data_IF_560659442482
#
_entry.id   IF_560659442482
#
_cell.length_a   1.000
_cell.length_b   1.000
_cell.length_c   1.000
_cell.angle_alpha   90.00
_cell.angle_beta   90.00
_cell.angle_gamma   90.00
#
_symmetry.space_group_name_H-M   'P 1'
#
loop_
_entity.id
_entity.type
_entity.pdbx_description
1 polymer ?
#
# COMPACT_ATOMS: atom_id res chain seq x y z
N UNK A 1 -39.64 45.81 15.97
CA UNK A 1 -39.19 44.69 15.45
C UNK A 1 -38.59 44.28 14.26
N UNK A 2 -37.21 44.14 14.30
CA UNK A 2 -36.47 43.43 13.89
C UNK A 2 -35.19 43.40 14.16
N UNK A 3 -35.56 41.99 13.94
CA UNK A 3 -34.27 41.24 14.82
C UNK A 3 -33.48 40.86 13.32
N UNK A 4 -32.24 41.53 13.53
CA UNK A 4 -30.88 41.53 12.64
C UNK A 4 -30.19 39.49 13.21
N UNK A 5 -30.34 39.17 12.57
CA UNK A 5 -29.83 37.15 12.52
C UNK A 5 -28.37 37.65 11.90
N UNK A 6 -27.49 37.72 13.18
CA UNK A 6 -25.74 37.61 12.68
C UNK A 6 -25.63 35.99 12.03
N UNK A 7 -24.95 35.76 10.65
CA UNK A 7 -24.57 34.26 10.30
C UNK A 7 -23.19 34.26 10.09
N UNK A 8 -23.21 33.83 11.46
CA UNK A 8 -21.65 33.58 11.47
C UNK A 8 -21.27 31.93 10.80
N UNK A 9 -20.65 32.72 9.36
CA UNK A 9 -19.98 31.13 8.74
C UNK A 9 -18.98 30.86 9.27
N UNK A 10 -18.86 29.60 9.76
CA UNK A 10 -18.01 28.72 10.41
C UNK A 10 -17.20 28.08 9.03
N UNK A 11 -16.27 28.37 8.94
CA UNK A 11 -14.51 27.99 7.64
C UNK A 11 -14.47 26.55 8.73
N UNK A 12 -14.84 25.35 8.51
CA UNK A 12 -14.73 24.02 8.51
C UNK A 12 -13.45 23.66 7.75
N UNK A 13 -12.04 24.32 8.33
CA UNK A 13 -10.64 23.86 7.77
C UNK A 13 -10.45 22.52 7.79
N UNK A 14 -11.29 21.30 7.45
CA UNK A 14 -10.63 20.09 7.36
C UNK A 14 -9.06 19.60 6.66
N UNK A 15 -8.59 20.11 8.05
CA UNK A 15 -6.99 19.47 7.85
C UNK A 15 -6.61 17.74 7.97
N UNK A 16 -6.59 17.48 6.84
CA UNK A 16 -6.20 16.12 6.28
C UNK A 16 -5.32 16.18 7.87
N UNK A 17 -5.53 14.81 9.51
CA UNK A 17 -4.54 15.08 9.67
C UNK A 17 -3.61 13.91 9.34
N UNK A 18 -2.25 14.30 9.07
CA UNK A 18 -1.31 13.82 8.37
C UNK A 18 -1.07 12.83 9.77
N UNK A 19 -1.09 11.30 10.04
CA UNK A 19 -0.70 10.62 11.16
C UNK A 19 0.65 11.38 11.13
N UNK A 20 0.79 11.09 12.82
CA UNK A 20 1.96 11.64 12.99
C UNK A 20 3.24 10.32 13.03
N UNK A 21 4.41 10.16 12.17
CA UNK A 21 5.12 9.39 12.21
C UNK A 21 5.36 8.54 13.57
N UNK A 22 5.63 7.26 13.64
CA UNK A 22 5.83 6.44 14.93
C UNK A 22 7.00 6.20 15.18
N UNK A 23 7.15 5.66 16.56
CA UNK A 23 8.61 5.52 16.72
C UNK A 23 9.07 4.62 15.98
N UNK A 24 10.71 4.00 16.12
CA UNK A 24 11.13 3.19 15.02
C UNK A 24 10.96 1.54 16.11
N UNK A 25 10.51 2.06 17.88
CA UNK A 25 10.40 0.93 18.51
C UNK A 25 8.87 0.70 18.72
N UNK A 26 7.97 1.40 18.11
CA UNK A 26 7.21 0.84 18.16
C UNK A 26 6.59 0.30 16.83
N UNK A 27 7.22 0.99 15.60
CA UNK A 27 7.07 0.40 14.07
C UNK A 27 7.41 -0.84 14.06
N UNK A 28 8.83 -1.51 15.00
CA UNK A 28 9.11 -2.88 14.86
C UNK A 28 7.92 -3.90 16.07
N UNK A 29 7.21 -3.31 16.32
CA UNK A 29 5.97 -3.94 17.26
C UNK A 29 4.29 -4.01 16.13
N UNK A 30 4.67 -2.97 15.11
CA UNK A 30 3.46 -3.28 14.24
C UNK A 30 4.08 -4.08 13.17
N UNK A 31 4.96 -3.87 12.88
CA UNK A 31 5.52 -5.02 11.62
C UNK A 31 5.49 -6.63 11.24
N UNK A 32 4.91 -6.84 9.90
CA UNK A 32 4.53 -7.97 10.32
C UNK A 32 6.56 -8.92 9.19
N UNK A 33 6.52 -9.80 10.13
CA UNK A 33 8.07 -10.31 9.12
C UNK A 33 7.93 -10.23 7.72
N UNK A 34 8.66 -9.80 6.97
CA UNK A 34 9.09 -10.03 5.73
C UNK A 34 9.79 -11.58 5.19
N UNK A 35 8.51 -12.37 5.15
CA UNK A 35 8.54 -13.84 5.14
C UNK A 35 6.97 -14.46 4.54
N UNK A 36 7.25 -15.23 3.65
CA UNK A 36 6.21 -16.02 2.89
C UNK A 36 4.40 -15.32 2.95
N UNK A 37 4.25 -14.70 2.25
CA UNK A 37 2.55 -14.32 2.18
C UNK A 37 1.35 -15.41 1.78
N UNK A 38 0.44 -14.81 2.78
CA UNK A 38 -0.59 -15.79 1.98
C UNK A 38 -1.52 -15.34 1.16
N UNK A 39 -2.38 -16.53 0.34
CA UNK A 39 -3.08 -15.97 -0.71
C UNK A 39 -4.79 -15.89 -0.45
N UNK A 40 -5.32 -15.15 -0.02
CA UNK A 40 -6.95 -14.98 -0.84
C UNK A 40 -7.12 -14.63 -1.98
N UNK A 41 -8.17 -16.24 -2.30
CA UNK A 41 -8.74 -15.52 -3.43
C UNK A 41 -10.28 -15.45 -3.27
N UNK A 42 -10.96 -14.29 -3.91
CA UNK A 42 -12.39 -14.05 -3.10
C UNK A 42 -13.25 -14.79 -4.10
N UNK A 43 -14.27 -14.75 -3.71
CA UNK A 43 -15.35 -16.04 -4.25
C UNK A 43 -16.26 -15.37 -5.57
N UNK A 44 -15.50 -14.57 -6.51
CA UNK A 44 -15.92 -14.44 -8.01
C UNK A 44 -16.28 -15.45 -8.86
N UNK A 45 -17.93 -14.95 -9.13
CA UNK A 45 -18.58 -16.03 -9.94
C UNK A 45 -18.08 -16.11 -11.39
N UNK A 46 -17.16 -15.41 -12.16
CA UNK A 46 -16.32 -15.47 -13.36
C UNK A 46 -15.07 -16.45 -12.84
N UNK A 47 -15.25 -16.71 -12.41
CA UNK A 47 -13.41 -17.38 -11.81
C UNK A 47 -14.12 -19.58 -11.47
N UNK A 48 -13.23 -20.40 -12.19
CA UNK A 48 -13.43 -21.60 -11.90
C UNK A 48 -12.86 -21.78 -10.53
N UNK A 49 -12.76 -23.30 -9.95
CA UNK A 49 -12.06 -23.35 -9.31
C UNK A 49 -10.28 -23.83 -9.68
N UNK A 50 -10.45 -24.17 -11.09
CA UNK A 50 -9.05 -24.12 -11.70
C UNK A 50 -8.41 -22.89 -11.42
N UNK A 51 -9.16 -21.95 -12.38
CA UNK A 51 -8.61 -20.35 -12.29
C UNK A 51 -8.56 -20.04 -10.62
N UNK A 52 -8.98 -20.35 -9.61
CA UNK A 52 -8.32 -20.05 -8.39
C UNK A 52 -7.30 -21.00 -7.70
N UNK A 53 -7.05 -21.93 -8.53
CA UNK A 53 -5.75 -22.79 -7.86
C UNK A 53 -5.00 -22.21 -8.78
N UNK A 54 -4.69 -22.04 -10.12
CA UNK A 54 -4.22 -21.06 -10.79
C UNK A 54 -3.04 -20.18 -10.19
N UNK A 55 -4.28 -19.41 -9.73
CA UNK A 55 -3.93 -17.85 -9.42
C UNK A 55 -3.60 -18.16 -7.81
N UNK A 56 -3.61 -18.89 -7.15
CA UNK A 56 -2.50 -19.07 -5.89
C UNK A 56 -1.35 -19.47 -6.17
N UNK A 57 -1.43 -20.56 -7.31
CA UNK A 57 0.27 -20.94 -7.94
C UNK A 57 1.33 -19.75 -8.04
N UNK A 58 0.85 -18.80 -9.41
CA UNK A 58 1.38 -17.78 -9.92
C UNK A 58 1.73 -16.78 -9.02
N UNK A 59 0.48 -16.36 -7.86
CA UNK A 59 1.22 -15.56 -6.86
C UNK A 59 1.49 -15.59 -5.44
N UNK A 60 1.87 -16.79 -5.23
CA UNK A 60 2.80 -17.64 -3.89
C UNK A 60 3.57 -16.65 -3.46
N UNK A 61 4.29 -16.56 -4.72
CA UNK A 61 5.84 -15.95 -4.61
C UNK A 61 5.86 -14.32 -4.74
N UNK A 62 4.88 -13.76 -4.57
CA UNK A 62 4.66 -12.31 -4.56
C UNK A 62 5.01 -12.00 -3.40
N UNK A 63 5.61 -10.71 -2.79
CA UNK A 63 5.73 -10.12 -2.33
C UNK A 63 4.13 -9.87 -1.24
N UNK A 64 4.23 -9.18 0.03
CA UNK A 64 2.83 -9.27 0.35
C UNK A 64 2.51 -7.84 0.17
N UNK A 65 0.87 -7.58 0.93
CA UNK A 65 0.41 -6.35 0.04
C UNK A 65 0.58 -5.99 -0.99
N UNK A 66 -0.31 -7.17 -1.66
CA UNK A 66 -0.77 -7.26 -3.04
C UNK A 66 -2.15 -7.35 -3.48
N UNK A 67 -2.20 -7.24 -4.64
CA UNK A 67 -4.06 -7.76 -5.01
C UNK A 67 -3.84 -7.83 -6.55
N UNK A 68 -4.86 -8.84 -6.88
CA UNK A 68 -4.88 -8.91 -8.42
C UNK A 68 -6.15 -9.06 -9.10
N UNK A 69 -5.97 -8.00 -9.91
CA UNK A 69 -7.28 -7.28 -10.65
C UNK A 69 -7.35 -8.26 -12.11
N UNK A 70 -8.90 -8.58 -12.27
CA UNK A 70 -9.13 -9.57 -13.56
C UNK A 70 -10.06 -8.65 -14.59
N UNK A 71 -10.62 -8.35 -15.72
CA UNK A 71 -11.35 -8.44 -15.95
C UNK A 71 -12.14 -9.57 -16.51
N UNK A 72 -13.40 -9.48 -16.57
CA UNK A 72 -14.32 -10.72 -15.72
C UNK A 72 -14.48 -11.28 -17.15
N UNK A 73 -14.77 -10.55 -18.45
CA UNK A 73 -15.30 -10.79 -20.13
C UNK A 73 -13.64 -11.97 -20.84
N UNK A 74 -12.72 -11.58 -20.38
CA UNK A 74 -11.20 -11.38 -21.08
C UNK A 74 -10.85 -13.16 -20.28
N UNK A 75 -11.14 -13.44 -19.15
CA UNK A 75 -10.09 -14.22 -17.62
C UNK A 75 -8.84 -13.88 -17.69
N UNK A 76 -8.47 -15.15 -17.00
CA UNK A 76 -7.12 -14.86 -16.64
C UNK A 76 -5.99 -14.39 -17.74
N UNK A 77 -5.89 -15.37 -18.64
CA UNK A 77 -4.72 -15.46 -19.81
C UNK A 77 -4.58 -14.05 -20.55
N UNK A 78 -5.40 -13.08 -20.33
CA UNK A 78 -5.74 -11.86 -20.66
C UNK A 78 -4.58 -10.51 -20.22
N UNK A 79 -3.79 -10.08 -21.33
CA UNK A 79 -3.06 -9.02 -20.55
C UNK A 79 -3.28 -7.73 -19.62
N UNK A 80 -5.01 -7.89 -19.43
CA UNK A 80 -5.87 -7.05 -18.56
C UNK A 80 -5.12 -8.02 -16.47
N UNK A 81 -5.18 -9.28 -17.00
CA UNK A 81 -4.90 -9.76 -15.65
C UNK A 81 -3.45 -9.10 -15.00
N UNK A 82 -3.79 -8.32 -13.73
CA UNK A 82 -2.54 -7.44 -13.42
C UNK A 82 -2.46 -7.91 -11.71
N UNK A 83 -1.34 -8.24 -11.46
CA UNK A 83 -1.04 -8.76 -10.12
C UNK A 83 0.18 -7.61 -9.48
N UNK A 84 -0.62 -6.23 -8.49
CA UNK A 84 0.19 -5.14 -8.04
C UNK A 84 0.51 -5.82 -7.01
N UNK A 85 1.86 -5.80 -6.59
CA UNK A 85 2.44 -6.45 -5.07
C UNK A 85 3.43 -5.21 -4.47
N UNK A 86 4.01 -5.89 -3.12
CA UNK A 86 4.75 -5.06 -2.68
C UNK A 86 4.15 -3.34 -2.42
N UNK A 87 2.97 -3.32 -2.11
CA UNK A 87 2.66 -1.75 -1.90
C UNK A 87 2.57 -1.97 -0.06
N UNK A 88 2.16 -0.67 0.45
CA UNK A 88 2.10 -0.31 1.81
C UNK A 88 0.87 -1.41 2.52
N UNK A 89 0.22 -1.43 2.02
CA UNK A 89 -1.42 -1.80 2.41
C UNK A 89 -2.42 -2.77 0.97
N UNK A 90 -2.90 -3.58 1.03
CA UNK A 90 -3.58 -4.32 -0.06
C UNK A 90 -4.56 -3.10 -0.43
N UNK A 91 -5.20 -1.84 0.02
CA UNK A 91 -5.73 -1.47 -0.57
C UNK A 91 -5.47 -0.51 -1.44
N UNK A 92 -4.15 0.01 -1.59
CA UNK A 92 -2.97 0.41 -2.30
C UNK A 92 -2.85 -0.36 -3.80
N UNK A 93 -2.92 -1.16 -3.14
CA UNK A 93 -2.13 -2.48 -4.35
C UNK A 93 -3.50 -3.09 -5.11
N UNK A 94 -4.91 -2.78 -4.28
CA UNK A 94 -6.12 -3.28 -5.58
C UNK A 94 -5.98 -2.13 -6.26
N UNK A 95 -6.07 -0.81 -5.73
CA UNK A 95 -6.07 0.63 -6.68
C UNK A 95 -5.44 0.67 -7.61
N UNK A 96 -3.92 0.09 -7.49
CA UNK A 96 -3.07 0.03 -8.36
C UNK A 96 -3.62 -0.79 -9.73
N UNK A 97 -3.81 -2.67 -9.37
CA UNK A 97 -3.87 -3.54 -9.85
C UNK A 97 -5.00 -2.86 -10.79
N UNK A 98 -6.41 -2.29 -9.96
CA UNK A 98 -7.45 -1.64 -11.32
C UNK A 98 -7.43 -0.87 -12.30
N UNK A 99 -6.36 0.12 -11.81
CA UNK A 99 -5.88 1.25 -12.88
C UNK A 99 -5.55 0.29 -13.71
N UNK A 100 -4.27 -0.46 -13.76
CA UNK A 100 -4.09 -0.94 -14.80
C UNK A 100 -4.68 -2.16 -15.67
N UNK A 101 -5.23 -2.67 -14.32
CA UNK A 101 -6.70 -3.88 -15.81
C UNK A 101 -7.40 -2.80 -16.52
N UNK A 102 -8.31 -1.88 -15.78
CA UNK A 102 -9.05 -1.13 -16.70
C UNK A 102 -8.26 -0.56 -17.99
N UNK A 103 -7.01 0.14 -17.96
CA UNK A 103 -6.28 0.71 -18.77
C UNK A 103 -5.69 -0.39 -20.46
N UNK A 104 -5.86 -1.48 -19.67
CA UNK A 104 -5.81 -2.77 -20.52
C UNK A 104 -6.62 -3.85 -20.99
N UNK A 105 -8.46 -3.24 -20.39
CA UNK A 105 -9.33 -4.18 -20.80
C UNK A 105 -9.87 -3.74 -22.23
N UNK A 106 -10.51 -4.79 -22.50
CA UNK A 106 -10.85 -4.66 -23.77
C UNK A 106 -12.58 -5.44 -24.14
N UNK A 107 -12.93 -5.91 -22.74
CA UNK A 107 -14.31 -6.59 -22.32
C UNK A 107 -15.24 -5.61 -22.29
N UNK A 108 -16.78 -5.28 -21.88
CA UNK A 108 -17.30 -4.60 -21.07
C UNK A 108 -17.69 -4.32 -19.85
N UNK A 109 -17.68 -5.78 -18.84
CA UNK A 109 -17.81 -5.68 -17.80
C UNK A 109 -16.83 -4.80 -17.15
N UNK A 110 -16.43 -3.87 -15.99
CA UNK A 110 -15.55 -3.59 -15.50
C UNK A 110 -14.39 -4.75 -14.45
N UNK A 111 -13.81 -4.64 -14.59
CA UNK A 111 -12.58 -5.26 -14.27
C UNK A 111 -12.68 -5.69 -12.47
N UNK A 112 -12.22 -6.49 -11.60
CA UNK A 112 -12.20 -6.99 -10.69
C UNK A 112 -11.35 -7.46 -9.67
N UNK A 113 -11.38 -7.18 -8.36
CA UNK A 113 -10.37 -7.83 -7.85
C UNK A 113 -10.46 -8.77 -7.49
N UNK A 114 -9.66 -10.12 -7.57
CA UNK A 114 -9.93 -11.54 -7.70
C UNK A 114 -9.45 -12.11 -6.63
N UNK A 115 -8.21 -11.32 -5.76
CA UNK A 115 -7.28 -11.73 -4.45
C UNK A 115 -6.43 -10.94 -3.97
N UNK A 116 -6.11 -11.29 -2.69
CA UNK A 116 -5.15 -10.52 -2.19
C UNK A 116 -4.05 -11.46 -2.06
N UNK A 117 -2.75 -10.63 -1.82
CA UNK A 117 -1.67 -11.18 -1.51
C UNK A 117 -1.54 -10.46 0.30
N UNK A 118 -0.99 -11.23 1.24
CA UNK A 118 -1.31 -10.87 2.32
C UNK A 118 0.00 -11.35 3.62
N UNK A 119 -0.09 -10.85 4.20
CA UNK A 119 1.25 -11.17 5.33
C UNK A 119 0.25 -12.26 6.43
N UNK A 120 1.17 -13.82 6.97
CA UNK A 120 0.79 -14.52 7.28
C UNK A 120 -0.05 -14.13 8.64
N UNK A 121 -0.71 -14.46 8.88
CA UNK A 121 -1.87 -14.15 9.94
C UNK A 121 -1.88 -12.44 10.11
N UNK A 122 -2.76 -12.24 8.70
CA UNK A 122 -2.52 -10.45 8.64
C UNK A 122 -3.95 -10.73 9.22
N UNK A 123 -3.80 -9.32 9.68
CA UNK A 123 -4.83 -8.39 10.69
C UNK A 123 -4.68 -6.97 10.28
N UNK A 124 -5.56 -5.82 10.27
CA UNK A 124 -5.32 -4.56 9.98
C UNK A 124 -4.26 -4.06 11.38
N UNK A 125 -3.30 -3.12 11.28
CA UNK A 125 -2.78 -2.62 12.07
C UNK A 125 -2.43 -0.86 11.39
N UNK A 126 -2.19 0.15 12.59
CA UNK A 126 -1.51 0.93 12.19
C UNK A 126 -0.77 2.00 11.35
N UNK A 127 0.67 0.90 11.14
CA UNK A 127 1.14 1.01 10.20
C UNK A 127 1.89 -0.15 9.85
N UNK A 128 1.97 -0.01 8.76
CA UNK A 128 1.81 -1.66 7.55
C UNK A 128 3.04 -0.33 6.87
N UNK A 129 4.18 -1.54 6.18
CA UNK A 129 5.07 -0.93 5.83
C UNK A 129 5.37 -2.56 4.35
N UNK A 130 5.60 -2.26 3.14
CA UNK A 130 5.53 -3.31 2.20
C UNK A 130 6.57 -4.17 2.12
N UNK A 131 6.93 -5.42 1.66
CA UNK A 131 7.61 -6.50 2.50
C UNK A 131 9.78 -5.62 2.54
N UNK A 132 9.24 -5.37 1.33
CA UNK A 132 10.89 -4.39 0.88
C UNK A 132 11.20 -3.37 2.17
N UNK A 133 10.13 -2.57 1.83
CA UNK A 133 10.79 -1.58 3.10
C UNK A 133 10.82 -1.98 4.46
N UNK A 134 9.76 -3.37 4.65
CA UNK A 134 9.71 -3.92 5.72
C UNK A 134 11.38 -5.09 6.29
N UNK A 135 11.88 -5.20 5.33
CA UNK A 135 12.95 -5.67 5.16
C UNK A 135 14.35 -4.22 5.67
N UNK A 136 14.03 -3.60 4.53
CA UNK A 136 14.83 -2.11 4.80
C UNK A 136 15.30 -1.68 6.02
N UNK A 137 14.15 -1.45 6.46
CA UNK A 137 13.64 -0.85 7.87
C UNK A 137 14.54 -2.09 9.06
N UNK A 138 14.61 -3.09 9.19
CA UNK A 138 14.87 -4.38 9.94
C UNK A 138 16.58 -4.08 9.59
N UNK A 139 17.19 -3.98 8.65
CA UNK A 139 18.21 -3.62 7.81
C UNK A 139 19.15 -2.28 8.36
N UNK A 140 18.38 -1.52 7.77
CA UNK A 140 18.93 -0.32 8.15
C UNK A 140 18.61 0.86 8.47
N UNK A 141 17.26 0.88 8.77
CA UNK A 141 17.31 1.70 10.30
C UNK A 141 17.50 2.50 11.13
N UNK A 142 18.99 1.52 11.93
CA UNK A 142 19.27 1.49 12.93
C UNK A 142 19.00 1.72 14.04
N UNK A 143 19.81 2.28 15.22
CA UNK A 143 19.37 1.78 16.86
C UNK A 143 19.75 2.99 17.28
N UNK A 144 20.71 4.38 16.82
CA UNK A 144 21.13 5.35 17.62
C UNK A 144 20.90 6.29 16.64
N UNK A 145 21.27 7.86 17.16
CA UNK A 145 21.18 8.97 16.45
C UNK A 145 19.75 9.29 15.88
N UNK A 146 19.68 10.40 15.24
CA UNK A 146 18.88 11.09 14.79
C UNK A 146 18.31 9.97 12.99
N UNK A 147 16.61 9.51 13.02
CA UNK A 147 16.62 8.55 11.70
C UNK A 147 15.09 8.79 11.74
N UNK A 148 15.10 8.25 10.30
CA UNK A 148 13.56 8.27 9.89
C UNK A 148 12.85 7.39 8.34
N UNK A 149 12.39 7.17 8.14
CA UNK A 149 11.55 6.42 7.13
C UNK A 149 10.30 6.83 6.67
N UNK A 150 10.60 7.41 5.46
CA UNK A 150 9.55 7.82 4.67
C UNK A 150 9.08 6.86 3.59
N UNK A 151 8.01 6.98 3.24
CA UNK A 151 6.56 5.93 2.61
C UNK A 151 5.80 6.63 0.96
N UNK A 152 5.53 5.99 0.40
CA UNK A 152 4.63 6.67 -0.42
C UNK A 152 3.29 5.77 -0.53
N UNK A 153 2.74 6.19 0.42
CA UNK A 153 0.78 5.31 0.09
C UNK A 153 0.43 4.77 -1.03
N UNK A 154 0.55 5.54 -2.50
CA UNK A 154 0.19 4.79 -3.61
C UNK A 154 0.86 3.86 -4.41
N UNK A 155 2.29 4.13 -3.95
CA UNK A 155 3.35 3.31 -4.98
C UNK A 155 4.03 2.30 -3.91
N UNK A 156 4.12 2.46 -2.69
CA UNK A 156 5.01 1.57 -2.08
C UNK A 156 6.59 1.44 -2.19
N UNK A 157 7.26 2.57 -2.98
CA UNK A 157 7.86 3.27 -2.76
C UNK A 157 8.36 4.11 -1.47
N UNK A 158 9.75 4.01 -0.63
CA UNK A 158 10.30 3.99 0.43
C UNK A 158 11.90 4.35 0.25
N UNK A 159 11.82 5.25 1.69
CA UNK A 159 13.37 5.52 1.44
C UNK A 159 13.72 6.03 3.52
N UNK A 160 15.35 5.16 3.58
CA UNK A 160 15.29 5.93 5.09
C UNK A 160 16.91 7.05 5.21
N UNK A 161 16.34 7.77 6.20
CA UNK A 161 17.26 8.44 6.06
C UNK A 161 18.28 8.85 7.93
N UNK A 162 19.01 8.51 7.83
CA UNK A 162 20.41 9.00 8.71
C UNK A 162 20.85 10.62 9.20
N UNK A 163 21.17 10.30 10.40
CA UNK A 163 21.93 11.37 11.23
C UNK A 163 21.14 12.77 10.88
N UNK A 164 21.51 14.08 10.75
CA UNK A 164 20.93 15.45 11.04
C UNK A 164 20.21 15.65 10.09
N UNK A 165 19.06 15.74 9.68
CA UNK A 165 18.28 16.09 8.61
C UNK A 165 17.75 14.94 8.05
N UNK A 166 17.71 13.71 8.96
CA UNK A 166 16.80 12.40 8.80
C UNK A 166 15.48 12.02 7.99
N UNK A 167 15.03 13.31 8.26
CA UNK A 167 13.55 13.54 7.94
C UNK A 167 13.21 13.46 6.48
N UNK A 168 14.12 14.64 6.03
CA UNK A 168 14.29 15.35 4.91
C UNK A 168 14.57 14.24 3.67
N UNK A 169 16.32 13.91 4.12
CA UNK A 169 16.70 12.60 4.09
C UNK A 169 15.74 11.71 3.54
N UNK A 170 15.10 10.87 4.45
CA UNK A 170 14.42 9.66 4.30
C UNK A 170 12.69 10.10 2.97
N UNK A 171 12.24 11.22 3.18
CA UNK A 171 11.60 12.16 1.84
C UNK A 171 12.47 12.14 0.85
N UNK A 172 13.27 12.27 0.53
CA UNK A 172 14.17 12.60 -0.50
C UNK A 172 14.51 11.08 -1.49
N UNK A 173 14.81 10.43 -0.58
CA UNK A 173 14.87 8.90 -0.53
C UNK A 173 13.92 8.50 -1.28
N UNK A 174 13.00 8.31 -0.74
CA UNK A 174 11.73 8.02 -1.07
C UNK A 174 11.27 8.39 -2.52
N UNK A 175 11.06 9.81 -2.56
CA UNK A 175 11.06 10.85 -3.86
C UNK A 175 11.52 10.08 -5.03
N UNK A 176 12.85 10.03 -4.91
CA UNK A 176 13.71 9.32 -5.96
C UNK A 176 13.62 8.04 -6.66
N UNK A 177 12.98 7.07 -5.95
CA UNK A 177 12.90 5.48 -5.99
C UNK A 177 11.38 5.29 -7.07
N UNK A 178 12.16 5.77 -8.11
CA UNK A 178 10.95 5.57 -9.13
C UNK A 178 10.06 7.30 -9.48
N UNK A 179 10.29 7.67 -8.80
CA UNK A 179 9.62 9.00 -9.22
C UNK A 179 8.22 9.09 -8.14
N UNK A 180 7.88 9.02 -6.80
CA UNK A 180 6.78 9.19 -6.19
C UNK A 180 6.77 10.57 -5.71
N UNK A 181 5.37 10.86 -6.08
CA UNK A 181 5.34 12.40 -5.52
C UNK A 181 4.44 12.58 -4.30
N UNK A 182 3.85 11.72 -3.45
CA UNK A 182 3.12 11.76 -2.33
C UNK A 182 4.21 10.42 -0.65
N UNK A 183 4.96 11.02 -0.86
CA UNK A 183 5.92 10.75 0.07
C UNK A 183 5.82 11.22 1.37
N UNK A 184 5.70 10.64 2.64
CA UNK A 184 5.40 10.98 3.84
C UNK A 184 6.19 10.25 4.60
N UNK A 185 6.45 10.87 6.01
CA UNK A 185 7.06 10.35 7.12
C UNK A 185 6.19 9.00 7.97
N UNK A 186 6.56 8.05 7.94
CA UNK A 186 5.88 6.44 8.49
C UNK A 186 6.73 6.29 9.91
N UNK A 187 8.28 6.38 10.13
CA UNK A 187 8.69 6.20 11.04
C UNK A 187 9.75 7.34 11.45
N UNK A 188 9.98 8.03 12.71
CA UNK A 188 10.89 8.97 13.18
C UNK A 188 11.47 8.78 14.22
N UNK A 189 12.68 8.74 14.88
CA UNK A 189 13.55 9.00 15.78
C UNK A 189 14.27 9.53 16.06
#
# INVERSE_FOLDING_TARGET
MRLAMVAALGILTAGAALAQPVTGREAKKMLFPPAKAEVEILPVAFLSENDRALLRMVVSEQPYYGAIAVSPDEGLASEATIAAANHHTTEAAARAALAVCEEKRKGRAPCAIVGFVRPKGWKSRPLSLSSDATEGFRADYGARGPRALAVSPATGRWGIGTGAGAGEKALAACAKAGGAGDCVLAVAD
#
